data_IF_505870585593
#
_entry.id   IF_505870585593
#
_cell.length_a   1.000
_cell.length_b   1.000
_cell.length_c   1.000
_cell.angle_alpha   90.00
_cell.angle_beta   90.00
_cell.angle_gamma   90.00
#
_symmetry.space_group_name_H-M   'P 1'
#
loop_
_entity.id
_entity.type
_entity.pdbx_description
1 polymer ?
#
# COMPACT_ATOMS: atom_id res chain seq x y z
N UNK A 1 19.60 -11.47 -43.25
CA UNK A 1 19.54 -12.42 -42.41
C UNK A 1 21.13 -11.96 -40.91
N UNK A 2 21.33 -10.91 -40.38
CA UNK A 2 22.84 -11.03 -39.06
C UNK A 2 22.08 -10.01 -38.31
N UNK A 3 22.14 -10.39 -37.08
CA UNK A 3 22.05 -8.95 -35.92
C UNK A 3 22.93 -8.19 -35.59
N UNK A 4 22.33 -7.50 -35.58
CA UNK A 4 23.01 -5.90 -34.91
C UNK A 4 23.40 -6.06 -33.79
N UNK A 5 24.32 -6.25 -33.31
CA UNK A 5 24.41 -5.95 -31.74
C UNK A 5 24.38 -4.48 -31.12
N UNK A 6 23.27 -4.05 -30.08
CA UNK A 6 23.15 -2.72 -29.19
C UNK A 6 23.94 -2.93 -27.82
N UNK A 7 25.23 -2.13 -27.55
CA UNK A 7 25.44 -2.21 -26.11
C UNK A 7 24.74 -1.13 -25.61
N UNK A 8 23.92 -0.95 -24.41
CA UNK A 8 22.99 0.14 -23.39
C UNK A 8 24.10 0.00 -22.40
N UNK A 9 24.79 0.88 -21.95
CA UNK A 9 25.03 1.52 -20.75
C UNK A 9 24.03 2.15 -19.96
N UNK A 10 23.75 1.75 -18.87
CA UNK A 10 22.75 3.08 -18.29
C UNK A 10 23.66 3.16 -17.04
N UNK A 11 23.90 4.61 -17.22
CA UNK A 11 23.90 5.18 -16.12
C UNK A 11 23.24 6.32 -15.66
N UNK A 12 22.77 6.11 -14.01
CA UNK A 12 21.59 6.93 -13.28
C UNK A 12 22.97 8.11 -13.13
N UNK A 13 22.44 9.40 -13.58
CA UNK A 13 22.80 10.45 -12.83
C UNK A 13 21.74 11.37 -12.19
N UNK A 14 22.32 11.31 -10.72
CA UNK A 14 21.82 11.96 -9.77
C UNK A 14 20.61 13.54 -10.10
N UNK A 15 19.65 13.86 -9.53
CA UNK A 15 18.66 15.20 -10.00
C UNK A 15 19.62 16.34 -9.78
N UNK A 16 19.90 17.49 -10.81
CA UNK A 16 20.36 18.51 -10.13
C UNK A 16 19.04 19.66 -10.27
N UNK A 17 19.44 20.01 -8.87
CA UNK A 17 18.20 21.13 -8.71
C UNK A 17 18.89 22.63 -9.20
N UNK A 18 18.39 22.92 -10.17
CA UNK A 18 18.25 24.30 -10.60
C UNK A 18 17.41 25.77 -9.81
N UNK A 19 18.29 26.23 -9.05
CA UNK A 19 17.47 27.23 -8.04
C UNK A 19 17.92 28.61 -9.32
N UNK A 20 16.12 28.70 -9.42
CA UNK A 20 15.99 30.34 -10.47
C UNK A 20 14.51 30.38 -10.39
N UNK A 21 13.71 30.07 -10.12
CA UNK A 21 12.44 31.07 -10.47
C UNK A 21 11.50 31.12 -9.15
N UNK A 22 10.35 32.16 -9.02
CA UNK A 22 9.20 32.06 -7.90
C UNK A 22 8.45 31.32 -8.16
N UNK A 23 7.54 31.00 -6.94
CA UNK A 23 7.25 30.24 -6.70
C UNK A 23 5.50 30.49 -7.57
N UNK A 24 4.99 29.20 -8.49
CA UNK A 24 3.79 28.31 -8.29
C UNK A 24 3.95 26.90 -9.11
N UNK A 25 3.59 26.23 -8.63
CA UNK A 25 3.05 24.76 -9.53
C UNK A 25 3.95 24.31 -10.38
N UNK A 26 5.19 23.24 -9.73
CA UNK A 26 5.77 22.41 -10.27
C UNK A 26 5.67 21.24 -9.59
N UNK A 27 5.18 19.87 -10.34
CA UNK A 27 5.23 18.72 -10.55
C UNK A 27 5.35 18.15 -12.24
N UNK A 28 6.02 18.38 -12.69
CA UNK A 28 6.12 17.98 -14.32
C UNK A 28 7.20 17.67 -14.34
N UNK A 29 8.01 16.45 -14.56
CA UNK A 29 8.73 16.09 -14.61
C UNK A 29 8.83 15.95 -16.49
N UNK A 30 9.93 16.94 -16.74
CA UNK A 30 10.60 17.18 -18.12
C UNK A 30 11.32 16.07 -18.39
N UNK A 31 11.60 15.00 -19.04
CA UNK A 31 12.43 14.29 -19.05
C UNK A 31 13.00 14.62 -21.09
N UNK A 32 14.38 15.24 -21.05
CA UNK A 32 15.16 15.08 -22.23
C UNK A 32 15.72 14.30 -22.94
N UNK A 33 15.13 13.37 -23.85
CA UNK A 33 16.18 12.47 -25.00
C UNK A 33 16.83 13.11 -25.69
N UNK A 34 18.25 12.76 -25.60
CA UNK A 34 19.14 13.11 -26.67
C UNK A 34 19.36 12.42 -27.77
N UNK A 35 18.56 11.71 -29.04
CA UNK A 35 18.94 11.18 -29.62
C UNK A 35 19.94 11.42 -30.87
N UNK A 36 21.21 11.60 -30.79
CA UNK A 36 22.08 12.09 -31.65
C UNK A 36 22.64 10.49 -32.58
N UNK A 37 21.81 10.63 -34.10
CA UNK A 37 21.76 9.98 -35.02
C UNK A 37 22.57 10.42 -36.09
N UNK A 38 23.63 9.01 -36.51
CA UNK A 38 24.54 9.72 -37.50
C UNK A 38 23.92 9.02 -38.73
N UNK A 39 23.96 9.59 -40.10
CA UNK A 39 24.11 8.80 -40.98
C UNK A 39 25.41 9.19 -41.41
N UNK A 40 25.86 8.01 -42.13
CA UNK A 40 26.93 7.81 -43.00
C UNK A 40 26.81 8.38 -44.18
N UNK A 41 26.35 9.68 -44.41
CA UNK A 41 26.69 10.34 -45.70
C UNK A 41 26.63 11.68 -46.08
N UNK A 42 26.77 13.00 -45.58
CA UNK A 42 26.90 14.25 -45.87
C UNK A 42 25.55 14.90 -44.17
N UNK A 43 26.55 16.16 -43.54
CA UNK A 43 25.90 16.50 -42.63
C UNK A 43 24.91 17.40 -42.92
N UNK A 44 23.58 17.12 -42.68
CA UNK A 44 22.57 18.00 -43.05
C UNK A 44 21.83 18.01 -41.28
N UNK A 45 21.78 19.18 -40.18
CA UNK A 45 21.16 18.97 -38.99
C UNK A 45 19.45 19.36 -39.66
N UNK A 46 18.63 18.42 -39.76
CA UNK A 46 17.33 18.99 -39.42
C UNK A 46 16.75 18.78 -38.21
N UNK A 47 16.13 20.18 -37.93
CA UNK A 47 15.54 20.05 -36.02
C UNK A 47 13.57 20.10 -36.66
N UNK A 48 12.98 19.11 -36.52
CA UNK A 48 11.48 19.20 -36.61
C UNK A 48 11.09 18.95 -35.17
N UNK A 49 10.43 19.85 -34.83
CA UNK A 49 9.53 19.46 -33.81
C UNK A 49 8.35 19.46 -34.01
N UNK A 50 7.93 18.17 -33.61
CA UNK A 50 6.56 17.88 -33.87
C UNK A 50 5.83 17.36 -32.27
N UNK A 51 4.93 18.21 -32.34
CA UNK A 51 4.60 17.72 -31.13
C UNK A 51 3.10 17.01 -31.23
N UNK A 52 3.45 15.28 -30.32
CA UNK A 52 2.41 14.61 -30.37
C UNK A 52 1.59 14.93 -29.20
N UNK A 53 0.08 14.59 -29.12
CA UNK A 53 -0.71 14.34 -27.39
C UNK A 53 -1.20 13.30 -28.10
N UNK A 54 -0.09 12.48 -27.12
CA UNK A 54 -0.66 10.73 -27.06
C UNK A 54 -1.54 10.94 -25.86
N UNK A 55 -2.79 11.02 -26.35
CA UNK A 55 -4.04 10.06 -25.27
C UNK A 55 -3.90 8.14 -25.92
N UNK A 56 -3.84 7.62 -24.56
CA UNK A 56 -3.71 6.62 -24.77
C UNK A 56 -2.64 5.23 -24.86
N UNK A 57 -1.67 4.83 -23.63
CA UNK A 57 -0.27 3.62 -24.01
C UNK A 57 -1.13 2.66 -24.41
N UNK A 58 -0.97 2.31 -25.60
CA UNK A 58 -1.94 0.99 -26.10
C UNK A 58 -0.56 -0.05 -26.36
N UNK A 59 -0.31 -0.90 -25.32
CA UNK A 59 -0.04 -2.23 -25.61
C UNK A 59 1.36 -2.63 -25.75
N UNK A 60 1.88 -3.57 -25.23
CA UNK A 60 2.54 -4.91 -25.21
C UNK A 60 3.43 -5.37 -24.51
N UNK A 61 2.61 -6.63 -23.69
CA UNK A 61 3.31 -7.60 -22.76
C UNK A 61 4.16 -7.28 -22.23
N UNK A 62 4.30 -7.49 -20.54
CA UNK A 62 3.50 -8.50 -19.92
C UNK A 62 2.45 -7.47 -18.76
N UNK A 63 1.09 -8.20 -19.24
CA UNK A 63 -0.08 -8.24 -18.01
C UNK A 63 -0.58 -6.82 -17.59
N UNK A 64 -0.86 -5.85 -18.07
CA UNK A 64 -2.18 -5.40 -17.35
C UNK A 64 -3.37 -6.45 -16.61
N UNK A 65 -2.05 -7.10 -15.38
CA UNK A 65 -2.95 -7.33 -14.25
C UNK A 65 -4.02 -6.51 -13.93
N UNK A 66 -5.33 -6.69 -13.71
CA UNK A 66 -5.85 -5.90 -12.70
C UNK A 66 -5.29 -6.62 -11.63
N UNK A 67 -4.43 -5.44 -11.02
CA UNK A 67 -4.10 -6.25 -9.28
C UNK A 67 -5.71 -5.68 -8.92
N UNK A 68 -6.54 -6.76 -8.80
CA UNK A 68 -7.43 -7.31 -7.94
C UNK A 68 -7.16 -6.39 -6.71
N UNK A 69 -8.33 -5.62 -6.65
CA UNK A 69 -8.74 -4.66 -5.48
C UNK A 69 -7.60 -4.35 -4.87
N UNK A 70 -6.64 -2.74 -4.95
CA UNK A 70 -5.79 -2.32 -4.31
C UNK A 70 -6.83 -1.48 -3.16
N UNK A 71 -6.88 -3.07 -1.78
CA UNK A 71 -7.32 -2.77 -0.53
C UNK A 71 -6.63 -1.38 0.50
N UNK A 72 -7.12 -0.70 0.77
CA UNK A 72 -6.71 0.64 1.15
C UNK A 72 -7.36 0.70 2.70
N UNK A 73 -6.65 0.92 3.64
CA UNK A 73 -6.78 0.80 5.23
C UNK A 73 -7.29 2.07 5.76
N UNK A 74 -7.77 2.28 6.90
CA UNK A 74 -8.06 3.87 7.72
C UNK A 74 -7.70 3.54 8.44
N UNK A 75 -7.02 4.35 9.37
CA UNK A 75 -6.82 4.35 10.61
C UNK A 75 -8.15 5.33 11.42
N UNK A 76 -8.96 4.74 12.24
CA UNK A 76 -9.63 5.68 13.21
C UNK A 76 -9.00 5.72 14.43
N UNK A 77 -8.76 7.34 15.09
CA UNK A 77 -8.33 7.37 15.89
C UNK A 77 -8.84 7.89 17.15
N UNK A 78 -10.27 6.83 17.08
CA UNK A 78 -11.36 6.65 18.15
C UNK A 78 -11.20 5.34 19.42
N UNK A 79 -11.78 5.21 20.33
CA UNK A 79 -11.46 4.48 21.31
C UNK A 79 -12.49 3.10 21.20
N UNK A 80 -13.13 2.28 21.15
CA UNK A 80 -14.19 1.63 20.76
C UNK A 80 -13.75 0.26 21.39
N UNK A 81 -14.77 -0.49 21.57
CA UNK A 81 -14.80 -1.98 21.74
C UNK A 81 -14.93 -2.72 20.35
N UNK A 82 -14.62 -4.02 20.44
CA UNK A 82 -14.40 -4.60 18.92
C UNK A 82 -15.46 -4.60 18.09
N UNK A 83 -16.57 -4.81 18.85
CA UNK A 83 -18.26 -4.57 18.23
C UNK A 83 -18.70 -3.27 17.49
N UNK A 84 -18.30 -2.06 18.72
CA UNK A 84 -18.22 -0.67 18.27
C UNK A 84 -17.44 -0.54 17.12
N UNK A 85 -16.16 -0.51 17.35
CA UNK A 85 -15.48 -0.39 16.42
C UNK A 85 -15.69 -1.22 14.77
N UNK A 86 -16.35 -2.29 14.43
CA UNK A 86 -16.57 -2.99 13.77
C UNK A 86 -18.06 -2.58 13.19
N UNK A 87 -19.08 -2.00 13.68
CA UNK A 87 -20.20 -1.64 13.06
C UNK A 87 -19.76 0.37 12.66
N UNK A 88 -18.51 0.51 13.60
CA UNK A 88 -18.19 2.11 12.66
C UNK A 88 -17.50 1.76 11.24
N UNK A 89 -16.62 0.50 11.11
CA UNK A 89 -16.33 0.54 9.77
C UNK A 89 -17.24 0.29 8.71
N UNK A 90 -18.63 -1.04 9.19
CA UNK A 90 -19.17 -1.08 8.35
C UNK A 90 -20.23 -0.33 8.07
N UNK A 91 -20.56 1.12 9.11
CA UNK A 91 -21.21 2.08 8.80
C UNK A 91 -20.56 3.22 7.97
N UNK A 92 -19.54 3.54 7.83
CA UNK A 92 -18.50 4.46 7.05
C UNK A 92 -17.35 3.92 6.17
N UNK A 93 -17.18 3.00 6.25
CA UNK A 93 -16.25 1.88 5.50
C UNK A 93 -16.54 0.46 5.11
N UNK A 94 -15.69 -1.11 4.83
CA UNK A 94 -16.15 -2.01 4.84
C UNK A 94 -16.72 -2.76 5.74
N UNK A 95 -15.17 -3.03 6.95
CA UNK A 95 -15.57 -3.39 7.67
C UNK A 95 -14.04 -3.37 8.58
N UNK A 96 -14.09 -4.26 9.68
CA UNK A 96 -12.56 -3.99 10.02
C UNK A 96 -11.57 -4.79 9.26
N UNK A 97 -10.09 -4.52 8.90
CA UNK A 97 -9.11 -4.99 8.62
C UNK A 97 -9.07 -6.29 8.49
N UNK A 98 -9.08 -6.66 7.39
CA UNK A 98 -8.10 -8.11 7.30
C UNK A 98 -6.84 -7.67 6.69
N UNK A 99 -5.95 -8.94 7.59
CA UNK A 99 -4.41 -9.06 7.32
C UNK A 99 -4.28 -10.04 6.79
N UNK A 100 -3.87 -10.33 5.06
CA UNK A 100 -3.89 -11.27 4.50
C UNK A 100 -2.41 -11.90 4.14
N UNK A 101 -0.95 -10.83 4.28
CA UNK A 101 -0.03 -10.74 3.55
C UNK A 101 1.27 -10.02 4.99
N UNK A 102 2.15 -10.04 4.87
CA UNK A 102 3.00 -9.68 5.50
C UNK A 102 3.51 -8.29 5.38
N UNK A 103 3.25 -7.76 4.00
CA UNK A 103 3.34 -6.50 3.02
C UNK A 103 2.10 -5.72 3.91
N UNK A 104 0.81 -6.24 4.02
CA UNK A 104 -0.18 -5.48 4.46
C UNK A 104 0.11 -5.42 6.11
N UNK A 105 0.83 -6.48 6.89
CA UNK A 105 0.65 -6.40 8.18
C UNK A 105 1.58 -4.96 8.42
N UNK A 106 2.86 -5.13 7.56
CA UNK A 106 4.07 -4.08 7.76
C UNK A 106 3.34 -2.58 7.53
N UNK A 107 2.67 -2.80 6.48
CA UNK A 107 1.72 -1.35 6.28
C UNK A 107 0.95 -0.93 7.58
N UNK A 108 0.16 -2.00 7.78
CA UNK A 108 -0.69 -1.16 9.27
C UNK A 108 -0.08 -1.17 10.42
N UNK A 109 0.97 -1.66 10.54
CA UNK A 109 2.12 -1.88 11.46
C UNK A 109 2.99 -0.14 11.52
N UNK A 110 3.22 0.05 10.30
CA UNK A 110 3.70 1.37 9.76
C UNK A 110 2.85 2.59 9.92
N UNK A 111 1.60 2.62 9.86
CA UNK A 111 0.67 3.73 10.11
C UNK A 111 -0.03 4.24 11.32
N UNK A 112 0.11 3.06 12.31
CA UNK A 112 0.18 3.41 13.81
C UNK A 112 1.06 3.69 14.32
N UNK A 113 2.69 3.49 14.01
CA UNK A 113 4.05 3.98 14.28
C UNK A 113 3.71 5.59 14.30
N UNK A 114 3.14 6.18 13.29
CA UNK A 114 3.03 7.76 12.93
C UNK A 114 1.83 8.00 13.56
N UNK A 115 1.13 7.36 14.01
CA UNK A 115 0.00 7.69 14.90
C UNK A 115 0.39 8.35 16.70
N UNK A 116 -0.22 8.84 17.19
CA UNK A 116 0.02 9.61 18.35
C UNK A 116 -0.22 8.31 19.60
N UNK A 117 0.26 8.55 20.84
CA UNK A 117 -0.47 7.86 21.77
C UNK A 117 -1.37 6.30 21.25
N UNK A 118 -0.58 5.87 20.63
CA UNK A 118 -1.35 4.74 20.24
C UNK A 118 -0.48 3.04 20.63
N UNK A 119 -1.03 2.06 21.23
CA UNK A 119 -0.02 0.96 22.37
C UNK A 119 -0.29 -0.06 20.87
N UNK A 120 -2.13 -0.07 20.56
CA UNK A 120 -2.77 -1.50 19.89
C UNK A 120 -3.88 -0.64 18.96
N UNK A 121 -4.37 -1.73 18.62
CA UNK A 121 -5.45 -1.44 17.26
C UNK A 121 -6.06 -2.61 17.04
N UNK A 122 -7.55 -2.31 17.15
CA UNK A 122 -8.61 -3.62 16.46
C UNK A 122 -8.15 -3.99 15.08
N UNK A 123 -8.12 -5.28 14.88
CA UNK A 123 -8.52 -6.03 13.15
C UNK A 123 -9.56 -6.77 13.70
N UNK A 124 -10.28 -7.64 12.24
CA UNK A 124 -11.07 -8.31 12.08
C UNK A 124 -10.90 -9.53 12.61
N UNK A 125 -10.08 -9.41 13.34
CA UNK A 125 -9.98 -11.46 13.95
C UNK A 125 -10.92 -11.70 15.07
N UNK A 126 -11.86 -12.49 14.78
CA UNK A 126 -12.15 -12.87 16.30
C UNK A 126 -12.63 -14.26 16.28
N UNK A 127 -12.78 -14.91 17.60
CA UNK A 127 -13.17 -16.18 17.88
C UNK A 127 -14.79 -16.77 17.61
N UNK A 128 -14.64 -17.15 16.55
CA UNK A 128 -15.55 -18.06 16.66
C UNK A 128 -15.76 -18.98 15.11
N UNK A 129 -15.36 -20.57 15.03
CA UNK A 129 -13.80 -20.97 15.33
C UNK A 129 -13.21 -19.89 15.01
N UNK A 130 -11.33 -20.14 15.52
CA UNK A 130 -10.54 -19.26 15.08
C UNK A 130 -9.91 -19.14 13.51
N UNK A 131 -10.90 -18.87 12.65
CA UNK A 131 -10.45 -19.51 11.05
C UNK A 131 -10.94 -17.64 9.92
N UNK A 132 -11.78 -17.00 11.10
CA UNK A 132 -12.45 -15.91 10.04
C UNK A 132 -12.49 -14.73 10.54
N UNK A 133 -11.83 -13.76 9.14
CA UNK A 133 -11.96 -12.42 9.53
C UNK A 133 -13.36 -11.90 9.17
N UNK A 134 -13.56 -10.97 10.21
CA UNK A 134 -14.88 -9.93 10.05
C UNK A 134 -15.46 -9.57 8.62
N UNK A 135 -15.02 -9.53 7.71
CA UNK A 135 -15.29 -8.71 6.56
C UNK A 135 -15.32 -10.33 5.65
N UNK A 136 -15.22 -11.80 6.29
CA UNK A 136 -15.76 -13.31 5.97
C UNK A 136 -14.46 -13.08 4.79
N UNK A 137 -13.00 -13.07 4.69
CA UNK A 137 -12.04 -13.12 3.95
C UNK A 137 -11.30 -14.57 3.93
N UNK A 138 -10.88 -15.23 3.55
CA UNK A 138 -10.03 -16.31 3.56
C UNK A 138 -8.44 -16.44 3.29
N UNK A 139 -7.67 -16.48 4.51
CA UNK A 139 -6.35 -15.79 4.83
C UNK A 139 -5.80 -17.40 5.28
N UNK A 140 -4.61 -17.71 5.10
CA UNK A 140 -3.82 -18.43 6.32
C UNK A 140 -2.36 -17.42 6.24
N UNK A 141 -2.38 -16.54 6.10
CA UNK A 141 -1.26 -15.36 6.48
C UNK A 141 -1.82 -15.35 8.60
N UNK A 142 -0.72 -15.83 8.96
CA UNK A 142 -0.23 -15.31 10.71
C UNK A 142 0.99 -14.29 11.50
N UNK A 143 0.70 -13.76 11.95
CA UNK A 143 1.55 -12.99 12.75
C UNK A 143 1.45 -12.70 13.97
N UNK A 144 0.76 -13.86 14.60
CA UNK A 144 1.33 -13.82 16.18
C UNK A 144 1.81 -13.77 16.77
N UNK A 145 1.98 -13.16 18.44
CA UNK A 145 3.19 -13.17 19.08
C UNK A 145 3.30 -14.17 19.39
N UNK A 146 4.34 -14.69 20.00
CA UNK A 146 4.84 -16.09 20.81
C UNK A 146 3.73 -16.52 21.54
N UNK A 147 3.47 -17.51 22.05
CA UNK A 147 2.00 -18.01 22.87
C UNK A 147 0.78 -17.08 22.73
N UNK A 148 0.29 -16.75 21.35
CA UNK A 148 -0.36 -16.28 21.28
C UNK A 148 -1.32 -17.37 19.68
N UNK A 149 -2.74 -16.69 19.93
CA UNK A 149 -3.43 -16.78 20.46
C UNK A 149 -3.86 -18.15 22.01
N UNK A 150 -4.12 -17.23 23.37
CA UNK A 150 -3.82 -18.26 24.21
C UNK A 150 -4.99 -17.98 24.94
N UNK A 151 -6.10 -17.48 24.99
CA UNK A 151 -7.44 -17.36 25.36
C UNK A 151 -7.27 -17.11 26.91
N UNK A 152 -6.37 -15.94 27.16
CA UNK A 152 -6.44 -16.19 28.58
C UNK A 152 -7.73 -16.39 29.44
N UNK A 153 -7.81 -16.97 30.51
CA UNK A 153 -9.17 -17.12 31.60
C UNK A 153 -10.47 -17.67 30.36
N UNK A 154 -10.22 -17.94 29.11
CA UNK A 154 -11.38 -18.25 28.21
C UNK A 154 -12.25 -16.96 27.59
N UNK A 155 -11.62 -15.36 27.97
CA UNK A 155 -12.04 -14.82 27.16
C UNK A 155 -12.01 -13.71 26.47
N UNK A 156 -10.67 -13.96 25.51
CA UNK A 156 -9.96 -13.21 24.71
C UNK A 156 -10.23 -13.63 23.55
N UNK A 157 -11.56 -12.88 22.80
CA UNK A 157 -12.04 -13.37 22.16
C UNK A 157 -11.84 -12.53 20.45
N UNK A 158 -10.99 -12.08 20.99
CA UNK A 158 -10.81 -10.45 19.50
C UNK A 158 -9.58 -10.31 19.66
N UNK A 159 -9.11 -9.68 18.25
CA UNK A 159 -7.61 -9.51 17.91
C UNK A 159 -7.24 -8.24 17.84
N UNK A 160 -6.01 -8.27 18.23
CA UNK A 160 -5.48 -7.08 18.04
C UNK A 160 -3.98 -6.82 17.69
N UNK A 161 -3.62 -5.77 17.24
CA UNK A 161 -2.56 -5.56 16.33
C UNK A 161 -1.55 -5.18 17.17
N UNK A 162 -0.58 -5.38 17.81
CA UNK A 162 0.82 -4.34 18.54
C UNK A 162 1.51 -3.05 17.51
N UNK A 163 1.83 -1.85 17.86
CA UNK A 163 2.28 -0.87 17.64
C UNK A 163 3.99 -1.43 17.28
N UNK A 164 4.41 -1.92 18.87
CA UNK A 164 5.57 -2.10 19.03
C UNK A 164 6.07 -3.51 18.24
N UNK A 165 5.46 -4.14 18.48
CA UNK A 165 6.29 -5.78 17.93
C UNK A 165 5.37 -6.12 16.64
N UNK A 166 4.24 -5.37 15.83
CA UNK A 166 3.60 -5.25 14.76
C UNK A 166 3.08 -7.06 14.97
N UNK A 167 2.92 -7.65 16.29
CA UNK A 167 2.44 -8.71 15.51
C UNK A 167 0.56 -8.64 16.68
N UNK A 168 0.35 -10.23 16.51
CA UNK A 168 -0.97 -9.87 16.76
C UNK A 168 -1.53 -10.85 17.96
N UNK A 169 -1.93 -9.83 19.11
CA UNK A 169 -2.76 -10.90 20.42
C UNK A 169 -3.98 -11.84 20.41
N UNK A 170 -4.64 -12.00 21.20
CA UNK A 170 -5.77 -12.10 21.23
C UNK A 170 -6.28 -11.25 22.35
N UNK A 171 -7.46 -10.37 22.45
CA UNK A 171 -7.70 -9.81 23.62
C UNK A 171 -8.85 -9.94 24.35
N UNK A 172 -9.50 -9.27 25.42
CA UNK A 172 -10.78 -9.43 25.53
C UNK A 172 -11.34 -8.07 24.51
N UNK A 173 -12.72 -8.57 24.29
CA UNK A 173 -13.35 -7.69 23.36
C UNK A 173 -14.22 -6.54 23.84
N UNK A 174 -14.30 -6.33 25.08
CA UNK A 174 -14.45 -5.37 25.78
C UNK A 174 -13.69 -4.06 25.93
N UNK A 175 -12.29 -4.34 25.44
CA UNK A 175 -11.31 -3.46 25.68
C UNK A 175 -11.19 -2.28 24.94
N UNK A 176 -11.37 -0.96 24.76
CA UNK A 176 -11.00 0.18 23.79
C UNK A 176 -10.15 0.65 23.42
N UNK A 177 -9.85 0.35 22.30
CA UNK A 177 -8.26 0.70 21.53
C UNK A 177 -8.82 1.51 20.25
N UNK A 178 -8.04 2.34 19.20
CA UNK A 178 -8.07 2.28 18.10
C UNK A 178 -8.17 1.11 17.27
N UNK A 179 -8.80 1.46 15.34
CA UNK A 179 -8.77 0.18 14.86
C UNK A 179 -8.70 0.61 13.32
N UNK A 180 -8.30 -0.27 12.63
CA UNK A 180 -8.51 -0.33 11.37
C UNK A 180 -9.45 -1.07 10.46
N UNK A 181 -10.21 0.15 9.62
CA UNK A 181 -10.86 -0.18 8.57
C UNK A 181 -10.80 -0.66 7.09
N UNK A 182 -11.36 -1.37 6.54
CA UNK A 182 -11.17 -2.02 4.94
C UNK A 182 -11.37 -0.60 4.22
N UNK A 183 -10.49 0.29 3.56
CA UNK A 183 -11.35 1.49 2.96
C UNK A 183 -12.38 0.80 1.71
N UNK A 184 -13.63 1.36 1.33
CA UNK A 184 -14.20 1.36 0.33
C UNK A 184 -16.03 2.04 0.81
N UNK A 185 -16.53 2.09 -0.39
CA UNK A 185 -17.85 2.39 -0.46
C UNK A 185 -18.80 1.28 0.77
N UNK A 186 -19.61 1.35 1.40
CA UNK A 186 -19.99 0.64 2.67
C UNK A 186 -21.26 0.15 1.65
#
# INVERSE_FOLDING_TARGET
MRKLHSSTRHYILSPVLSSSTPFTLINQFYFTEWKVVYSHYHRAKLISISWALINCPVLYLLSCFPSNSTTSYVLVEEHHNWSSAQAYCREHHRDLVSIRSREENNYVQLTLKNALQVTSAWIGLYREPWAFWSDNSNSTYTNWEPTQPNNYNSEQHCGSLSVISGKWGDDHCWNRMTFFCLAGEA
#
